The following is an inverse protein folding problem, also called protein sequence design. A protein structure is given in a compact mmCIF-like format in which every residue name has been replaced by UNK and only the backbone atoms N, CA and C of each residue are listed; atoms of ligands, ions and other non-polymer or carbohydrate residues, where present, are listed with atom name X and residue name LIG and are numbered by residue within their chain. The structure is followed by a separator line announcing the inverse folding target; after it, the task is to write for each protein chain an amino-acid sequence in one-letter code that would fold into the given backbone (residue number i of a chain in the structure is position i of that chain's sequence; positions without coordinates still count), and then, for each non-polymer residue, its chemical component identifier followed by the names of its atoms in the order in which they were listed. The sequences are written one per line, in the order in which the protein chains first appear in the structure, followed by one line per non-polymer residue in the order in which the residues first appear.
data_IF_244107867839
#
_entry.id   IF_244107867839
#
_cell.length_a   1.000
_cell.length_b   1.000
_cell.length_c   1.000
_cell.angle_alpha   90.00
_cell.angle_beta   90.00
_cell.angle_gamma   90.00
#
_symmetry.space_group_name_H-M   'P 1'
#
loop_
_entity.id
_entity.type
_entity.pdbx_description
1 polymer ?
#
# COMPACT_ATOMS: atom_id res chain seq x y z
N UNK A 1 9.13 -50.37 -3.18
CA UNK A 1 8.96 -49.45 -4.30
C UNK A 1 9.06 -49.32 -5.22
N UNK A 2 7.98 -49.84 -6.40
CA UNK A 2 8.48 -49.92 -7.27
C UNK A 2 8.82 -48.97 -8.27
N UNK A 3 10.25 -49.32 -9.15
CA UNK A 3 11.17 -47.86 -10.06
C UNK A 3 10.33 -47.51 -10.89
N UNK A 4 10.11 -46.30 -10.68
CA UNK A 4 9.68 -45.19 -11.67
C UNK A 4 10.78 -45.40 -12.78
N UNK A 5 10.23 -45.87 -14.01
CA UNK A 5 10.60 -45.57 -14.82
C UNK A 5 10.53 -44.36 -15.80
N UNK A 6 11.93 -43.89 -15.51
CA UNK A 6 11.62 -42.31 -16.23
C UNK A 6 10.93 -42.13 -17.62
N UNK A 7 9.82 -41.52 -18.16
CA UNK A 7 8.88 -41.03 -19.35
C UNK A 7 9.80 -40.97 -20.39
N UNK A 8 10.27 -41.85 -21.37
CA UNK A 8 11.36 -41.15 -22.14
C UNK A 8 10.26 -40.34 -23.65
N UNK A 9 9.84 -38.95 -23.55
CA UNK A 9 9.69 -37.79 -24.49
C UNK A 9 10.31 -38.01 -25.54
N UNK A 10 9.72 -38.14 -26.83
CA UNK A 10 9.90 -37.55 -27.76
C UNK A 10 10.61 -36.37 -28.12
N UNK A 11 11.21 -36.22 -29.39
CA UNK A 11 11.54 -35.01 -29.46
C UNK A 11 10.78 -33.80 -29.59
N UNK A 12 9.89 -34.64 -30.37
CA UNK A 12 8.52 -33.63 -30.61
C UNK A 12 7.46 -33.25 -29.62
N UNK A 13 7.75 -34.09 -28.30
CA UNK A 13 6.96 -32.97 -27.49
C UNK A 13 7.51 -32.59 -26.69
N UNK A 14 9.17 -32.42 -26.54
CA UNK A 14 9.88 -31.51 -26.17
C UNK A 14 10.12 -30.26 -26.55
N UNK A 15 9.65 -30.40 -28.36
CA UNK A 15 9.61 -28.92 -29.17
C UNK A 15 8.43 -28.57 -28.51
N UNK A 16 7.46 -28.97 -28.55
CA UNK A 16 5.81 -28.44 -28.22
C UNK A 16 5.79 -27.77 -26.87
N UNK A 17 6.00 -28.53 -26.06
CA UNK A 17 6.44 -27.95 -24.64
C UNK A 17 7.34 -26.55 -24.55
N UNK A 18 8.54 -26.77 -25.09
CA UNK A 18 9.26 -25.06 -25.35
C UNK A 18 8.49 -24.26 -25.95
N UNK A 19 7.82 -24.33 -26.87
CA UNK A 19 7.18 -23.39 -28.03
C UNK A 19 6.08 -22.87 -27.27
N UNK A 20 5.03 -23.52 -26.49
CA UNK A 20 4.44 -23.54 -25.22
C UNK A 20 4.82 -22.71 -24.39
N UNK A 21 5.98 -22.93 -23.65
CA UNK A 21 6.67 -21.97 -22.33
C UNK A 21 7.15 -20.88 -23.10
N UNK A 22 7.36 -20.59 -24.15
CA UNK A 22 8.27 -19.37 -25.17
C UNK A 22 7.07 -18.59 -24.93
N UNK A 23 5.98 -19.16 -25.87
CA UNK A 23 4.91 -18.36 -26.14
C UNK A 23 3.92 -17.69 -24.54
N UNK A 24 3.77 -18.51 -23.48
CA UNK A 24 3.32 -18.13 -22.09
C UNK A 24 4.31 -16.70 -21.79
N UNK A 25 5.55 -17.23 -22.29
CA UNK A 25 6.97 -16.05 -21.46
C UNK A 25 6.57 -14.80 -22.16
N UNK A 26 6.52 -14.76 -23.43
CA UNK A 26 6.54 -13.47 -24.06
C UNK A 26 4.90 -13.07 -23.57
N UNK A 27 3.89 -13.84 -23.77
CA UNK A 27 2.38 -13.35 -23.07
C UNK A 27 2.59 -12.68 -21.85
N UNK A 28 3.42 -12.77 -20.63
CA UNK A 28 3.60 -12.70 -19.20
C UNK A 28 4.24 -10.97 -19.75
N UNK A 29 5.06 -11.00 -20.69
CA UNK A 29 6.29 -9.79 -20.86
C UNK A 29 5.14 -9.04 -21.26
N UNK A 30 4.89 -8.90 -22.17
CA UNK A 30 3.28 -7.82 -23.12
C UNK A 30 2.39 -7.68 -21.88
N UNK A 31 2.21 -8.65 -21.38
CA UNK A 31 1.19 -8.12 -20.29
C UNK A 31 1.52 -7.06 -19.07
N UNK A 32 3.00 -7.68 -18.50
CA UNK A 32 3.92 -6.38 -18.06
C UNK A 32 4.39 -5.51 -18.41
N UNK A 33 4.45 -5.36 -19.56
CA UNK A 33 4.46 -3.92 -20.54
C UNK A 33 3.75 -3.00 -20.30
N UNK A 34 2.13 -3.82 -20.79
CA UNK A 34 1.00 -3.24 -20.79
C UNK A 34 1.16 -2.60 -18.99
N UNK A 35 0.92 -3.27 -18.36
CA UNK A 35 0.73 -3.09 -16.87
C UNK A 35 1.56 -1.77 -16.80
N UNK A 36 2.61 -2.06 -16.71
CA UNK A 36 3.92 -0.79 -16.51
C UNK A 36 3.71 0.44 -17.45
N UNK A 37 3.41 0.62 -18.38
CA UNK A 37 2.76 2.01 -19.45
C UNK A 37 1.11 2.04 -18.80
N UNK A 38 0.30 1.50 -18.26
CA UNK A 38 -0.91 2.32 -17.55
C UNK A 38 -0.83 2.82 -16.05
N UNK A 39 0.59 1.80 -15.90
CA UNK A 39 0.88 2.56 -14.25
C UNK A 39 1.69 3.91 -14.29
N UNK A 40 2.60 3.77 -15.19
CA UNK A 40 3.41 4.94 -15.70
C UNK A 40 2.12 6.48 -15.76
N UNK A 41 1.09 5.82 -16.64
CA UNK A 41 0.18 6.46 -17.37
C UNK A 41 -0.59 7.18 -15.75
N UNK A 42 -1.46 6.36 -15.02
CA UNK A 42 -1.81 6.81 -14.02
C UNK A 42 -1.10 7.81 -13.37
N UNK A 43 0.37 7.05 -13.16
CA UNK A 43 0.92 7.78 -12.27
C UNK A 43 1.36 9.46 -12.89
N UNK A 44 1.75 9.72 -14.05
CA UNK A 44 1.66 11.13 -14.73
C UNK A 44 0.58 11.82 -14.61
N UNK A 45 -0.80 11.37 -14.40
CA UNK A 45 -1.71 11.83 -14.36
C UNK A 45 -2.22 12.25 -13.22
N UNK A 46 -1.74 11.70 -11.99
CA UNK A 46 -1.71 11.92 -10.68
C UNK A 46 -0.94 12.98 -10.35
N UNK A 47 0.38 13.11 -10.84
CA UNK A 47 1.21 14.42 -10.65
C UNK A 47 1.04 15.78 -11.35
N UNK A 48 0.69 15.10 -12.89
CA UNK A 48 -0.40 16.57 -13.34
C UNK A 48 -1.34 17.22 -12.67
N UNK A 49 -2.19 16.26 -12.18
CA UNK A 49 -3.76 16.82 -11.48
C UNK A 49 -3.16 17.37 -9.72
N UNK A 50 -1.97 16.76 -9.27
CA UNK A 50 -1.25 17.81 -7.85
C UNK A 50 -0.77 18.98 -8.39
N UNK A 51 -0.26 19.19 -9.63
CA UNK A 51 0.27 20.99 -9.69
C UNK A 51 -0.86 21.69 -10.68
N UNK A 52 -2.05 20.65 -11.06
CA UNK A 52 -3.38 21.49 -11.69
C UNK A 52 -4.45 20.57 -11.29
N UNK A 53 -4.94 20.81 -10.05
CA UNK A 53 -6.38 20.68 -9.58
C UNK A 53 -7.44 20.46 -10.40
N UNK A 54 -7.56 21.98 -11.12
CA UNK A 54 -8.76 21.78 -12.14
C UNK A 54 -8.66 21.34 -13.37
N UNK A 55 -7.39 20.37 -13.76
CA UNK A 55 -7.13 20.17 -15.18
C UNK A 55 -7.81 18.67 -15.27
N UNK A 56 -8.13 18.40 -16.59
CA UNK A 56 -9.55 17.56 -16.82
C UNK A 56 -8.87 16.83 -18.69
N UNK A 57 -7.82 17.59 -19.01
CA UNK A 57 -7.17 17.29 -19.86
C UNK A 57 -5.54 17.49 -20.28
N UNK A 58 -5.41 16.91 -20.94
CA UNK A 58 -3.70 17.23 -21.99
C UNK A 58 -3.88 16.98 -23.18
N UNK A 59 -2.86 18.17 -24.10
CA UNK A 59 -2.69 17.72 -25.33
C UNK A 59 -0.99 17.07 -25.11
N UNK A 60 -0.91 16.07 -25.61
CA UNK A 60 0.61 15.38 -26.23
C UNK A 60 0.85 15.67 -27.29
N UNK A 61 2.19 15.99 -27.68
CA UNK A 61 2.60 15.93 -29.15
C UNK A 61 3.72 14.34 -28.88
N UNK A 62 3.50 13.29 -30.12
CA UNK A 62 4.34 12.16 -30.15
C UNK A 62 4.53 12.56 -31.81
N UNK A 63 4.70 13.91 -32.25
CA UNK A 63 5.78 13.74 -33.44
C UNK A 63 7.33 14.19 -32.99
N UNK A 64 7.93 13.40 -33.75
CA UNK A 64 9.55 12.84 -33.63
C UNK A 64 10.22 14.56 -33.26
N UNK A 65 10.44 14.63 -31.71
CA UNK A 65 11.23 15.55 -31.71
C UNK A 65 13.09 14.80 -31.49
N UNK A 66 13.95 15.62 -31.28
CA UNK A 66 15.49 14.96 -31.04
C UNK A 66 15.75 14.26 -29.92
N UNK A 67 15.01 14.62 -29.26
CA UNK A 67 15.25 14.08 -27.34
C UNK A 67 13.83 13.18 -27.22
N UNK A 68 12.96 13.32 -27.48
CA UNK A 68 11.53 12.96 -26.87
C UNK A 68 10.47 12.27 -27.87
N UNK A 69 10.44 11.07 -27.70
CA UNK A 69 8.83 10.42 -28.79
C UNK A 69 7.72 11.09 -28.41
N UNK A 70 7.26 11.68 -27.52
CA UNK A 70 6.39 12.21 -27.02
C UNK A 70 6.40 13.72 -26.04
N UNK A 71 5.51 14.35 -25.72
CA UNK A 71 5.81 15.87 -25.22
C UNK A 71 4.41 16.54 -25.06
N UNK A 72 4.55 16.94 -23.51
CA UNK A 72 2.70 17.70 -23.14
C UNK A 72 3.13 18.83 -23.75
N UNK A 73 2.36 19.54 -24.63
CA UNK A 73 1.86 20.84 -25.76
C UNK A 73 1.40 21.84 -24.31
N UNK A 74 0.31 21.08 -24.06
CA UNK A 74 -0.81 21.66 -22.94
C UNK A 74 -1.78 21.28 -21.67
N UNK A 75 -1.91 21.57 -21.18
CA UNK A 75 -2.87 21.16 -20.05
C UNK A 75 -3.90 21.56 -19.83
N UNK A 76 -5.03 21.70 -19.47
CA UNK A 76 -6.49 22.24 -19.97
C UNK A 76 -7.62 22.04 -19.03
N UNK A 77 -8.29 23.07 -18.69
CA UNK A 77 -9.56 22.72 -18.00
C UNK A 77 -10.25 23.01 -18.87
N UNK A 78 -11.10 21.95 -19.14
CA UNK A 78 -12.38 21.73 -20.29
C UNK A 78 -11.42 22.71 -21.98
N UNK A 79 -11.96 24.06 -21.97
CA UNK A 79 -11.23 24.72 -23.61
C UNK A 79 -10.18 25.49 -23.22
N UNK A 80 -10.36 25.82 -21.73
CA UNK A 80 -9.10 26.69 -21.23
C UNK A 80 -7.61 26.68 -20.70
N UNK A 81 -6.54 26.99 -21.70
CA UNK A 81 -5.30 26.48 -21.20
C UNK A 81 -5.20 26.76 -19.54
N UNK A 82 -4.57 25.69 -18.76
CA UNK A 82 -4.25 26.35 -17.56
C UNK A 82 -2.44 26.39 -17.67
N UNK A 83 -1.93 25.21 -18.54
CA UNK A 83 -0.52 25.77 -18.96
C UNK A 83 -0.13 25.64 -20.66
N UNK A 84 0.84 25.94 -20.88
CA UNK A 84 1.58 25.68 -22.44
C UNK A 84 2.28 25.61 -22.94
N UNK A 85 3.44 24.85 -23.48
CA UNK A 85 5.07 24.72 -23.70
C UNK A 85 4.93 25.92 -24.26
N UNK A 86 4.28 26.45 -25.39
CA UNK A 86 4.98 28.12 -26.03
C UNK A 86 5.27 28.98 -25.02
N UNK A 87 4.39 29.26 -24.03
CA UNK A 87 4.43 30.10 -23.09
C UNK A 87 5.57 30.17 -22.32
N UNK A 88 5.48 28.69 -21.28
CA UNK A 88 6.78 28.18 -20.76
C UNK A 88 8.20 28.27 -21.76
N UNK A 89 8.01 28.28 -22.72
CA UNK A 89 9.64 28.38 -23.69
C UNK A 89 9.65 29.82 -23.83
N UNK A 90 8.85 30.53 -23.68
CA UNK A 90 8.57 32.30 -24.33
C UNK A 90 9.11 33.06 -22.80
N UNK A 91 9.35 32.46 -21.47
CA UNK A 91 9.66 32.74 -20.21
C UNK A 91 11.13 32.94 -20.53
N UNK A 92 11.53 34.37 -19.94
CA UNK A 92 13.20 35.00 -19.95
C UNK A 92 13.42 34.44 -18.38
N UNK A 93 12.67 34.16 -17.60
CA UNK A 93 13.44 33.51 -16.21
C UNK A 93 13.64 32.23 -16.51
N UNK A 94 14.41 31.38 -15.50
CA UNK A 94 14.75 30.00 -15.12
C UNK A 94 12.99 29.02 -15.45
N UNK A 95 13.52 28.05 -15.65
CA UNK A 95 12.06 26.87 -15.47
C UNK A 95 11.60 27.03 -14.46
N UNK A 96 10.24 26.92 -13.94
CA UNK A 96 10.17 27.52 -12.96
C UNK A 96 9.29 26.05 -12.25
N UNK A 97 9.00 25.54 -11.19
CA UNK A 97 9.05 23.79 -10.61
C UNK A 97 7.77 23.50 -11.60
N UNK A 98 6.67 24.32 -11.85
CA UNK A 98 5.64 23.85 -12.63
C UNK A 98 6.35 23.42 -14.24
N UNK A 99 7.06 24.00 -14.78
CA UNK A 99 7.57 23.76 -16.05
C UNK A 99 8.82 22.24 -15.95
N UNK A 100 8.99 22.24 -14.88
CA UNK A 100 10.06 20.81 -14.32
C UNK A 100 9.12 19.93 -14.04
N UNK A 101 8.04 19.65 -13.49
CA UNK A 101 7.13 18.55 -12.85
C UNK A 101 6.31 18.31 -14.44
N UNK A 102 5.92 19.59 -15.70
CA UNK A 102 5.14 18.59 -16.54
C UNK A 102 6.46 18.16 -17.76
N UNK A 103 7.96 18.62 -17.80
CA UNK A 103 8.94 18.23 -18.18
C UNK A 103 9.08 16.60 -17.70
N UNK A 104 8.82 16.28 -16.50
CA UNK A 104 8.82 15.08 -15.54
C UNK A 104 8.17 14.03 -16.05
N UNK A 105 6.90 14.69 -16.34
CA UNK A 105 5.50 13.80 -16.64
C UNK A 105 5.41 13.41 -17.88
N UNK A 106 6.32 14.11 -18.90
CA UNK A 106 6.25 14.01 -20.38
C UNK A 106 7.42 13.15 -20.49
N UNK A 107 8.52 12.86 -19.84
CA UNK A 107 9.25 11.89 -19.72
C UNK A 107 8.57 10.52 -19.38
N UNK A 108 7.97 10.45 -18.72
CA UNK A 108 7.00 9.72 -18.14
C UNK A 108 5.91 8.87 -19.34
N UNK A 109 5.32 10.11 -19.75
CA UNK A 109 4.22 9.81 -20.94
C UNK A 109 5.61 9.10 -21.98
N UNK A 110 6.46 9.77 -22.23
CA UNK A 110 6.66 9.03 -23.15
C UNK A 110 7.54 7.66 -23.17
N UNK A 111 8.00 7.49 -21.72
CA UNK A 111 8.46 5.85 -21.63
C UNK A 111 7.29 5.20 -21.44
N UNK A 112 5.94 5.53 -21.01
CA UNK A 112 5.05 4.36 -21.13
C UNK A 112 4.21 4.27 -22.76
N UNK A 113 4.21 5.06 -23.90
CA UNK A 113 4.12 5.21 -25.21
C UNK A 113 5.53 4.19 -26.07
N UNK A 114 6.94 3.85 -25.44
CA UNK A 114 7.91 2.79 -26.00
C UNK A 114 7.34 1.50 -26.02
N UNK A 115 6.21 1.53 -24.66
CA UNK A 115 5.49 -0.12 -24.76
C UNK A 115 3.96 -0.05 -25.54
N UNK A 116 3.60 1.06 -25.93
CA UNK A 116 2.23 0.88 -26.18
C UNK A 116 2.05 2.50 -27.10
N UNK A 117 1.41 1.85 -28.46
CA UNK A 117 0.73 3.35 -28.96
C UNK A 117 -0.48 3.78 -28.41
N UNK A 118 -0.56 5.27 -28.87
CA UNK A 118 -1.40 5.87 -27.72
C UNK A 118 -3.05 5.73 -27.95
N UNK A 119 -3.14 5.40 -29.34
CA UNK A 119 -4.47 5.01 -29.98
C UNK A 119 -5.08 3.66 -29.07
N UNK A 120 -4.20 2.69 -28.52
CA UNK A 120 -4.71 1.81 -27.08
C UNK A 120 -5.00 1.88 -26.15
N UNK A 121 -4.31 3.61 -25.81
CA UNK A 121 -4.26 3.34 -24.15
C UNK A 121 -6.01 4.17 -24.10
N UNK A 122 -6.37 3.81 -23.19
CA UNK A 122 -7.79 4.76 -22.31
C UNK A 122 -7.46 5.86 -22.31
N UNK A 123 -8.82 6.23 -22.62
CA UNK A 123 -8.32 8.09 -21.99
C UNK A 123 -7.62 8.96 -23.54
N UNK A 124 -6.93 8.16 -24.49
CA UNK A 124 -6.37 9.17 -25.46
C UNK A 124 -6.93 8.97 -26.41
N UNK A 125 -7.28 10.02 -27.39
CA UNK A 125 -7.88 10.42 -28.63
C UNK A 125 -7.11 11.31 -29.42
N UNK A 126 -6.90 10.42 -30.86
CA UNK A 126 -5.97 11.57 -31.88
C UNK A 126 -7.13 13.51 -31.92
N UNK A 127 -5.76 14.21 -31.83
CA UNK A 127 -6.73 15.15 -31.76
C UNK A 127 -6.99 15.79 -33.05
N UNK A 128 -8.11 15.45 -33.87
CA UNK A 128 -8.25 15.52 -35.23
C UNK A 128 -8.08 16.35 -36.33
N UNK A 129 -7.25 17.63 -35.84
CA UNK A 129 -6.85 18.75 -36.68
C UNK A 129 -5.30 18.23 -37.00
N UNK A 130 -4.66 17.58 -36.01
CA UNK A 130 -3.01 18.00 -35.91
C UNK A 130 -2.75 16.93 -35.79
N UNK A 131 -2.12 16.24 -37.14
CA UNK A 131 -0.85 14.71 -36.71
C UNK A 131 -0.54 14.60 -36.15
N UNK A 132 0.04 13.81 -34.99
CA UNK A 132 0.87 13.12 -33.80
C UNK A 132 0.71 13.81 -32.38
N UNK A 133 -0.73 14.49 -32.92
CA UNK A 133 -1.21 15.44 -31.55
C UNK A 133 -2.57 14.29 -30.74
N UNK A 134 -1.98 14.08 -29.44
CA UNK A 134 -3.64 13.04 -29.01
C UNK A 134 -4.00 14.14 -27.36
N UNK A 135 -5.05 13.83 -27.45
CA UNK A 135 -5.88 14.51 -26.14
C UNK A 135 -5.79 13.47 -25.60
N UNK A 136 -5.36 13.84 -24.14
CA UNK A 136 -5.52 13.20 -22.90
C UNK A 136 -6.21 13.20 -21.87
N UNK A 137 -7.33 12.39 -21.43
CA UNK A 137 -8.58 12.57 -20.77
C UNK A 137 -7.75 12.40 -18.92
N UNK A 138 -7.43 12.83 -18.65
CA UNK A 138 -7.12 13.22 -17.30
C UNK A 138 -8.21 12.88 -16.08
N UNK A 139 -9.54 12.61 -16.46
CA UNK A 139 -10.39 12.11 -15.77
C UNK A 139 -10.99 11.09 -16.01
N UNK A 140 -10.37 10.20 -17.24
CA UNK A 140 -10.58 8.99 -17.75
C UNK A 140 -9.13 8.10 -16.54
N UNK A 141 -9.13 8.57 -15.75
CA UNK A 141 -7.98 7.55 -15.15
C UNK A 141 -8.35 6.04 -15.50
N UNK A 142 -6.62 5.84 -16.25
CA UNK A 142 -6.71 4.15 -16.63
C UNK A 142 -7.02 3.29 -15.14
N UNK A 143 -8.18 2.50 -15.04
CA UNK A 143 -8.07 1.58 -14.30
C UNK A 143 -6.94 0.23 -14.84
N UNK A 144 -6.20 0.09 -13.50
CA UNK A 144 -5.08 -1.08 -13.91
C UNK A 144 -5.69 -2.34 -14.16
N UNK A 145 -5.59 -2.97 -14.98
CA UNK A 145 -5.86 -4.00 -15.87
C UNK A 145 -6.39 -5.36 -14.60
N UNK A 146 -5.38 -5.22 -13.59
CA UNK A 146 -5.66 -6.62 -12.85
C UNK A 146 -6.01 -6.04 -11.35
N UNK A 147 -7.24 -5.52 -11.10
CA UNK A 147 -8.16 -5.23 -10.20
C UNK A 147 -8.79 -7.05 -9.96
N UNK A 148 -9.18 -7.53 -10.83
CA UNK A 148 -8.68 -9.25 -11.20
C UNK A 148 -7.75 -10.13 -10.77
N UNK A 149 -6.70 -9.83 -10.67
CA UNK A 149 -5.74 -10.75 -9.75
C UNK A 149 -5.46 -10.32 -8.23
N UNK A 150 -6.50 -9.45 -8.03
CA UNK A 150 -6.63 -9.01 -6.14
C UNK A 150 -7.71 -10.54 -5.58
N UNK A 151 -8.90 -10.24 -6.48
CA UNK A 151 -9.72 -11.42 -6.26
C UNK A 151 -9.31 -12.69 -6.77
N UNK A 152 -7.76 -13.00 -6.58
CA UNK A 152 -7.42 -14.22 -7.03
C UNK A 152 -5.90 -14.79 -5.53
N UNK A 153 -5.73 -13.73 -5.09
CA UNK A 153 -4.80 -13.91 -3.98
C UNK A 153 -5.82 -14.78 -2.42
N UNK A 154 -5.27 -15.75 -2.28
CA UNK A 154 -5.61 -16.71 -1.23
C UNK A 154 -6.29 -15.97 0.01
N UNK A 155 -7.21 -15.82 0.74
CA UNK A 155 -7.25 -15.39 1.77
C UNK A 155 -6.39 -15.41 3.31
N UNK A 156 -6.23 -16.63 2.74
CA UNK A 156 -5.04 -16.95 3.97
C UNK A 156 -4.00 -16.03 3.55
N UNK A 157 -2.74 -16.18 2.92
CA UNK A 157 -2.28 -15.13 2.54
C UNK A 157 -1.90 -13.98 2.54
N UNK A 158 -3.27 -13.36 1.95
CA UNK A 158 -3.65 -11.72 2.99
C UNK A 158 -3.53 -11.52 4.38
N UNK A 159 -4.11 -12.49 4.78
CA UNK A 159 -3.73 -12.39 6.74
C UNK A 159 -2.71 -12.84 7.17
N UNK A 160 -2.10 -13.89 6.24
CA UNK A 160 -0.07 -13.69 7.10
C UNK A 160 0.45 -12.60 6.84
N UNK A 161 0.27 -11.65 5.27
CA UNK A 161 1.10 -10.47 5.00
C UNK A 161 0.59 -9.42 6.41
N UNK A 162 -0.72 -9.48 6.51
CA UNK A 162 -1.05 -8.17 7.25
C UNK A 162 -0.99 -8.79 8.61
N UNK A 163 -0.58 -9.72 9.38
CA UNK A 163 -0.22 -10.45 10.64
C UNK A 163 1.20 -9.88 10.88
N UNK A 164 2.15 -9.98 10.07
CA UNK A 164 3.65 -9.58 9.74
C UNK A 164 3.96 -8.61 9.79
N UNK A 165 3.11 -7.34 8.46
CA UNK A 165 2.79 -5.93 9.21
C UNK A 165 2.90 -5.45 10.05
N UNK A 166 1.68 -6.06 10.74
CA UNK A 166 0.87 -5.63 12.60
C UNK A 166 2.82 -5.71 13.16
N UNK A 167 3.03 -6.96 12.92
CA UNK A 167 4.41 -7.66 14.18
C UNK A 167 5.70 -6.61 13.56
N UNK A 168 5.76 -5.78 12.81
CA UNK A 168 6.74 -4.55 12.75
C UNK A 168 6.87 -3.49 13.23
N UNK A 169 8.07 -3.11 14.08
CA UNK A 169 7.92 -1.67 14.47
C UNK A 169 6.83 -1.01 13.59
N UNK A 170 6.09 -0.23 14.71
CA UNK A 170 5.43 0.66 14.07
C UNK A 170 5.27 2.00 12.68
N UNK A 171 6.17 2.21 13.23
CA UNK A 171 6.64 3.02 12.24
C UNK A 171 7.15 2.70 10.76
N UNK A 172 7.89 1.16 10.98
CA UNK A 172 7.86 0.92 9.64
C UNK A 172 7.30 0.20 8.91
N UNK A 173 5.69 -0.11 9.51
CA UNK A 173 4.34 -0.58 9.20
C UNK A 173 3.52 0.64 8.43
N UNK A 174 3.77 1.61 9.54
CA UNK A 174 3.08 3.01 8.80
C UNK A 174 3.70 3.36 7.98
N UNK A 175 5.19 3.26 7.33
CA UNK A 175 5.79 3.37 6.18
C UNK A 175 5.29 2.72 4.80
N UNK A 176 5.70 1.32 5.35
CA UNK A 176 5.42 0.16 4.15
C UNK A 176 3.70 0.53 4.08
N UNK A 177 2.45 0.72 4.87
CA UNK A 177 1.12 1.13 4.44
C UNK A 177 0.70 1.81 3.66
N UNK A 178 1.60 3.27 3.80
CA UNK A 178 1.93 4.52 3.35
C UNK A 178 2.61 4.34 1.57
N UNK A 179 3.25 3.70 1.83
CA UNK A 179 4.24 3.22 0.44
C UNK A 179 3.02 2.85 -0.55
N UNK A 180 2.90 1.65 0.50
CA UNK A 180 1.69 0.53 -0.34
C UNK A 180 0.37 1.42 -0.83
N UNK A 181 -0.40 2.10 -0.19
CA UNK A 181 -1.30 3.19 -0.31
C UNK A 181 -0.85 3.82 -1.57
N UNK A 182 -0.07 4.45 -1.67
CA UNK A 182 0.57 5.30 -2.70
C UNK A 182 0.99 4.87 -4.28
N UNK A 183 1.40 3.39 -4.00
CA UNK A 183 1.44 2.87 -5.21
C UNK A 183 -0.05 2.42 -5.58
N UNK A 184 -1.02 1.82 -5.00
CA UNK A 184 -2.38 1.67 -5.56
C UNK A 184 -3.46 2.58 -5.85
N UNK A 185 -2.78 4.27 -5.65
CA UNK A 185 -3.57 5.23 -5.82
C UNK A 185 -2.87 5.95 -7.12
N UNK A 186 -1.94 4.95 -7.56
CA UNK A 186 -0.96 5.30 -8.39
C UNK A 186 0.17 6.65 -8.23
N UNK A 187 0.36 7.24 -7.21
CA UNK A 187 1.06 8.76 -6.17
C UNK A 187 2.49 8.08 -6.58
N UNK A 188 3.12 6.58 -6.79
CA UNK A 188 4.18 5.86 -6.84
C UNK A 188 4.71 5.01 -7.75
N UNK A 189 5.68 5.03 -8.47
CA UNK A 189 6.00 3.88 -9.66
C UNK A 189 6.34 2.56 -7.88
N UNK A 190 6.60 1.42 -8.35
CA UNK A 190 7.46 0.73 -7.93
C UNK A 190 8.96 0.82 -7.87
N UNK A 191 9.71 0.71 -7.33
CA UNK A 191 11.28 1.32 -7.39
C UNK A 191 11.81 0.12 -8.10
N UNK A 192 13.00 0.20 -9.30
CA UNK A 192 13.32 -0.82 -9.91
C UNK A 192 14.80 -1.21 -8.92
N UNK A 193 15.09 -0.44 -8.46
CA UNK A 193 16.72 -0.91 -8.07
C UNK A 193 17.10 0.11 -6.51
N UNK A 194 17.42 -1.05 -5.65
CA UNK A 194 17.84 0.04 -4.00
C UNK A 194 18.53 1.38 -4.15
N UNK A 195 19.38 1.63 -5.19
CA UNK A 195 19.45 3.11 -4.91
C UNK A 195 18.40 4.08 -4.93
N UNK A 196 17.15 4.01 -5.79
CA UNK A 196 16.15 5.21 -5.52
C UNK A 196 16.09 5.37 -4.09
N UNK A 197 15.92 3.82 -3.09
CA UNK A 197 15.36 4.27 -1.70
C UNK A 197 15.60 5.36 -1.00
N UNK A 198 16.93 6.12 -1.33
CA UNK A 198 16.69 7.06 -0.88
C UNK A 198 16.26 8.34 -0.82
N UNK A 199 15.72 8.34 -2.74
CA UNK A 199 15.07 9.22 -2.98
C UNK A 199 13.61 9.39 -2.33
N UNK A 200 13.42 7.73 -1.99
CA UNK A 200 11.71 8.21 -1.87
C UNK A 200 11.41 8.47 -0.47
N UNK A 201 12.50 8.80 0.63
CA UNK A 201 12.02 9.33 1.71
C UNK A 201 11.89 10.57 1.30
N UNK A 202 12.96 11.43 0.42
CA UNK A 202 12.53 13.17 0.12
C UNK A 202 11.53 13.46 -0.52
N UNK A 203 10.73 12.50 -1.75
CA UNK A 203 9.44 12.24 -2.25
C UNK A 203 8.17 12.18 -1.20
N UNK A 204 8.19 11.47 0.11
CA UNK A 204 6.94 11.21 0.80
C UNK A 204 7.27 11.80 1.75
N UNK A 205 8.41 11.87 2.49
CA UNK A 205 8.28 13.26 3.96
C UNK A 205 7.49 14.34 3.98
N UNK A 206 7.17 14.83 2.89
CA UNK A 206 6.14 15.74 3.06
C UNK A 206 4.63 15.38 2.84
N UNK A 207 4.13 14.57 2.03
CA UNK A 207 2.90 14.00 1.54
C UNK A 207 2.25 13.78 3.27
N UNK A 208 3.02 12.91 4.06
CA UNK A 208 2.38 12.21 4.80
C UNK A 208 2.10 12.78 6.27
N UNK A 209 1.63 14.51 5.80
CA UNK A 209 0.97 15.25 6.80
C UNK A 209 -0.12 14.67 7.16
N UNK A 210 -0.13 14.38 8.77
CA UNK A 210 -1.08 13.45 8.98
C UNK A 210 -2.56 14.44 9.61
N UNK A 211 -3.35 13.95 8.92
CA UNK A 211 -4.63 14.85 9.03
C UNK A 211 -5.52 14.42 10.66
N UNK A 212 -4.83 13.56 11.68
CA UNK A 212 -5.09 13.07 12.60
C UNK A 212 -4.38 13.24 13.92
N UNK A 213 -3.12 12.60 13.84
CA UNK A 213 -2.51 12.66 14.87
C UNK A 213 -0.73 13.58 14.83
N UNK A 214 -0.64 14.89 15.00
CA UNK A 214 0.24 15.99 14.62
C UNK A 214 1.37 15.83 15.41
N UNK A 215 1.42 14.84 16.74
CA UNK A 215 2.46 15.05 17.42
C UNK A 215 3.15 14.17 17.62
N UNK A 216 3.62 12.95 17.15
CA UNK A 216 3.99 11.54 16.76
C UNK A 216 4.60 11.22 15.56
N UNK A 217 5.60 11.09 15.72
CA UNK A 217 6.43 10.23 14.21
C UNK A 217 6.88 11.09 13.11
N UNK A 218 7.78 11.90 13.18
CA UNK A 218 8.48 11.77 11.63
C UNK A 218 9.03 11.06 11.52
N UNK A 219 7.86 10.40 10.00
CA UNK A 219 9.33 8.76 9.57
C UNK A 219 10.17 9.50 9.74
N UNK A 220 11.16 8.57 10.10
CA UNK A 220 12.60 8.65 9.47
C UNK A 220 13.33 8.23 7.87
N UNK A 221 14.27 9.06 7.06
CA UNK A 221 14.64 7.83 6.06
C UNK A 221 14.87 6.60 6.14
N UNK A 222 15.31 6.24 7.44
CA UNK A 222 15.58 4.62 8.20
C UNK A 222 14.00 3.68 7.96
N UNK A 223 12.94 4.50 8.20
CA UNK A 223 11.95 3.66 8.95
C UNK A 223 11.10 3.86 7.47
N UNK A 224 11.08 4.37 6.16
CA UNK A 224 10.94 4.40 5.03
C UNK A 224 11.62 3.55 4.18
N UNK A 225 13.00 3.26 4.41
CA UNK A 225 13.96 2.04 3.58
C UNK A 225 13.30 1.61 4.23
N UNK A 226 13.57 0.95 5.34
CA UNK A 226 13.07 -0.32 5.70
C UNK A 226 11.30 -1.37 5.25
N UNK A 227 10.64 0.03 5.34
CA UNK A 227 8.84 -0.63 5.21
C UNK A 227 9.18 -1.00 3.67
N UNK A 228 9.53 0.19 2.72
CA UNK A 228 10.02 -0.12 1.25
C UNK A 228 10.97 -1.53 1.17
N UNK A 229 12.09 -2.16 1.64
CA UNK A 229 11.99 -3.09 1.72
C UNK A 229 11.80 -4.17 1.63
N UNK A 230 10.70 -4.20 3.48
CA UNK A 230 10.00 -5.83 3.46
C UNK A 230 8.52 -5.49 2.22
N UNK A 231 8.56 -4.60 1.60
CA UNK A 231 7.00 -4.65 0.43
C UNK A 231 7.93 -5.11 -0.37
N UNK A 232 9.14 -4.93 -1.07
CA UNK A 232 9.29 -5.38 -1.92
C UNK A 232 10.17 -7.09 -1.82
N UNK A 233 10.90 -7.22 -0.60
CA UNK A 233 10.77 -8.50 0.11
C UNK A 233 9.98 -9.57 0.18
N UNK A 234 8.87 -9.03 0.43
CA UNK A 234 7.45 -9.89 -0.15
C UNK A 234 7.32 -10.22 -0.98
N UNK A 235 6.91 -9.15 -2.34
CA UNK A 235 7.08 -9.04 -3.57
C UNK A 235 8.00 -10.46 -4.54
N UNK A 236 9.29 -10.30 -4.23
CA UNK A 236 10.28 -11.15 -4.10
C UNK A 236 10.14 -12.50 -3.71
N UNK A 237 9.38 -12.63 -2.73
CA UNK A 237 9.22 -14.12 -2.20
C UNK A 237 10.41 -14.26 -0.94
N UNK A 238 11.51 -13.12 -0.86
CA UNK A 238 12.47 -13.51 -0.17
C UNK A 238 12.23 -13.38 1.66
N UNK A 239 11.41 -14.62 1.98
CA UNK A 239 10.87 -14.76 3.55
C UNK A 239 11.52 -15.77 3.95
N UNK A 240 11.35 -15.95 5.54
CA UNK A 240 12.14 -16.55 6.26
C UNK A 240 11.22 -16.75 7.47
N UNK A 241 11.04 -18.28 8.16
CA UNK A 241 10.17 -18.18 9.51
C UNK A 241 11.43 -17.90 10.42
N UNK A 242 10.75 -17.09 11.00
CA UNK A 242 11.69 -16.48 12.30
C UNK A 242 11.95 -17.47 13.52
N UNK A 243 11.34 -18.66 13.63
CA UNK A 243 11.28 -19.69 14.98
C UNK A 243 12.50 -20.45 14.23
N UNK A 244 12.44 -20.95 12.93
CA UNK A 244 13.11 -22.10 12.55
C UNK A 244 14.45 -21.25 11.58
N UNK A 245 14.25 -20.21 10.58
CA UNK A 245 15.30 -19.95 9.96
C UNK A 245 15.33 -20.53 8.29
N UNK A 246 14.20 -21.25 8.90
CA UNK A 246 13.65 -22.32 6.92
C UNK A 246 13.32 -20.61 6.10
N UNK A 247 13.96 -20.61 4.91
CA UNK A 247 13.56 -19.31 4.51
C UNK A 247 13.45 -19.44 2.87
N UNK A 248 12.88 -18.66 1.88
CA UNK A 248 12.96 -18.92 0.32
C UNK A 248 13.17 -17.57 -0.54
N UNK A 249 13.60 -17.27 -1.26
CA UNK A 249 13.74 -16.30 -2.17
C UNK A 249 14.99 -15.83 -2.48
N UNK A 250 15.46 -15.18 -3.10
CA UNK A 250 16.84 -14.85 -3.58
C UNK A 250 17.61 -14.17 -2.16
N UNK A 251 18.90 -14.91 -2.18
CA UNK A 251 19.64 -14.45 -0.94
C UNK A 251 20.29 -12.82 -1.06
N UNK A 252 19.90 -12.33 -2.70
CA UNK A 252 20.68 -11.17 -2.85
C UNK A 252 19.87 -10.22 -3.24
N UNK A 253 18.67 -10.15 -2.60
CA UNK A 253 17.52 -9.55 -3.12
C UNK A 253 17.51 -8.77 -2.17
N UNK A 254 17.71 -7.06 -2.41
CA UNK A 254 17.18 -5.75 -1.54
C UNK A 254 17.77 -6.19 -0.08
N UNK A 255 18.85 -6.67 0.55
CA UNK A 255 19.26 -7.01 2.10
C UNK A 255 18.02 -7.10 2.89
N UNK A 256 16.50 -7.18 2.27
CA UNK A 256 15.64 -7.96 3.43
C UNK A 256 14.90 -8.90 3.40
N UNK A 257 15.45 -10.26 3.96
CA UNK A 257 14.46 -11.18 4.40
C UNK A 257 13.32 -10.43 5.34
N UNK A 258 12.22 -10.97 4.36
CA UNK A 258 10.56 -10.85 5.46
C UNK A 258 10.82 -11.81 6.71
N UNK A 259 10.11 -11.95 8.03
CA UNK A 259 10.22 -12.46 9.30
C UNK A 259 8.73 -13.05 9.17
N UNK A 260 7.98 -13.91 9.15
CA UNK A 260 6.99 -15.05 9.28
C UNK A 260 7.35 -15.53 10.21
N UNK A 261 6.16 -15.31 11.27
CA UNK A 261 5.65 -16.53 12.73
C UNK A 261 5.41 -17.54 12.00
N UNK A 262 6.21 -18.76 12.63
CA UNK A 262 5.18 -19.91 12.02
C UNK A 262 4.23 -20.04 12.52
N UNK A 263 3.81 -19.28 13.92
CA UNK A 263 1.99 -19.52 14.19
C UNK A 263 1.03 -18.63 13.38
N UNK A 264 1.43 -17.68 12.49
CA UNK A 264 0.56 -17.00 11.74
C UNK A 264 0.37 -17.73 10.47
N UNK A 265 1.47 -18.65 9.85
CA UNK A 265 1.50 -19.51 8.88
C UNK A 265 0.38 -20.61 9.28
N UNK A 266 0.15 -21.29 10.57
CA UNK A 266 0.08 -22.16 10.98
C UNK A 266 -2.02 -21.79 11.06
N UNK A 267 -2.27 -20.28 11.49
CA UNK A 267 -3.69 -20.11 11.91
C UNK A 267 -4.36 -19.76 10.91
N UNK A 268 -3.41 -19.69 9.09
CA UNK A 268 -4.20 -19.14 8.06
C UNK A 268 -4.07 -20.17 6.98
N UNK A 269 -3.57 -21.37 7.42
CA UNK A 269 -3.84 -22.74 6.69
C UNK A 269 -2.44 -22.64 5.41
N UNK A 270 -1.85 -21.78 5.63
CA UNK A 270 -0.63 -21.56 4.99
C UNK A 270 0.90 -22.17 5.14
N UNK A 271 1.38 -22.55 3.61
CA UNK A 271 2.68 -22.83 3.89
C UNK A 271 3.24 -21.48 3.37
N UNK A 272 4.67 -21.76 4.20
CA UNK A 272 5.58 -20.60 3.60
C UNK A 272 6.23 -20.76 2.37
N UNK A 273 6.11 -21.59 1.56
CA UNK A 273 6.49 -21.55 0.12
C UNK A 273 5.33 -21.14 -0.64
N UNK A 274 4.06 -21.35 -0.23
CA UNK A 274 2.92 -20.10 -0.94
C UNK A 274 3.01 -18.76 -0.88
N UNK A 275 3.44 -18.53 0.19
CA UNK A 275 3.63 -17.06 0.39
C UNK A 275 4.51 -16.40 -0.55
N UNK A 276 5.65 -17.35 -0.79
CA UNK A 276 7.26 -16.93 -1.07
C UNK A 276 6.44 -16.58 -2.70
N UNK A 277 5.58 -17.66 -3.58
CA UNK A 277 5.33 -17.80 -4.71
C UNK A 277 4.47 -16.78 -4.65
N UNK A 278 3.18 -16.39 -3.54
CA UNK A 278 2.42 -15.87 -4.49
C UNK A 278 2.18 -14.36 -4.72
N UNK A 279 3.42 -13.86 -4.76
CA UNK A 279 3.51 -12.23 -5.33
C UNK A 279 4.46 -12.27 -7.10
N UNK A 280 5.11 -13.34 -7.07
CA UNK A 280 6.00 -13.77 -8.00
C UNK A 280 6.66 -12.21 -8.75
N UNK A 281 7.38 -11.43 -7.84
CA UNK A 281 7.67 -10.51 -8.09
C UNK A 281 6.84 -8.88 -7.82
N UNK A 282 5.71 -9.28 -7.72
CA UNK A 282 4.60 -8.09 -7.98
C UNK A 282 4.36 -7.33 -6.79
N UNK A 283 4.86 -6.18 -6.72
CA UNK A 283 5.02 -5.53 -5.56
C UNK A 283 3.75 -4.76 -5.44
N UNK A 284 3.02 -4.69 -6.01
CA UNK A 284 1.63 -4.47 -6.09
C UNK A 284 0.71 -5.26 -5.81
N UNK A 285 0.70 -6.41 -6.11
CA UNK A 285 0.25 -7.51 -5.15
C UNK A 285 -0.11 -7.79 -3.44
N UNK A 286 1.44 -7.25 -3.37
CA UNK A 286 2.01 -7.15 -2.04
C UNK A 286 1.25 -5.67 -1.26
N UNK A 287 1.37 -4.45 -2.25
CA UNK A 287 0.69 -3.14 -2.18
C UNK A 287 -0.85 -3.41 -1.30
N UNK A 288 -1.69 -4.00 -2.40
CA UNK A 288 -3.01 -4.35 -2.35
C UNK A 288 -3.65 -5.26 -1.12
N UNK A 289 -1.98 -6.52 -0.69
CA UNK A 289 -2.41 -6.94 0.31
C UNK A 289 -2.18 -6.46 1.62
N UNK A 290 -1.62 -5.55 1.12
CA UNK A 290 -1.37 -4.34 2.79
C UNK A 290 -1.96 -3.13 3.11
N UNK A 291 -2.43 -2.68 1.78
CA UNK A 291 -3.18 -1.43 1.58
C UNK A 291 -4.98 -2.02 1.86
N UNK A 292 -5.04 -3.17 1.83
CA UNK A 292 -6.68 -3.39 1.81
C UNK A 292 -6.63 -4.73 2.79
N UNK A 293 -6.36 -4.66 3.95
CA UNK A 293 -6.54 -5.70 5.56
C UNK A 293 -8.28 -6.45 5.09
N UNK A 294 -8.73 -6.01 4.36
CA UNK A 294 -10.32 -6.77 4.57
C UNK A 294 -10.99 -6.78 3.02
N UNK A 295 -10.21 -6.44 1.72
CA UNK A 295 -10.35 -6.85 0.57
C UNK A 295 -11.81 -7.79 0.61
N UNK A 296 -13.08 -7.42 -0.28
CA UNK A 296 -14.59 -8.05 -0.41
C UNK A 296 -14.87 -9.91 -0.42
N UNK A 297 -14.86 -9.97 0.72
CA UNK A 297 -16.44 -10.99 0.98
C UNK A 297 -16.64 -11.29 2.39
N UNK A 298 -18.02 -11.23 2.96
CA UNK A 298 -18.13 -11.24 4.30
C UNK A 298 -18.32 -12.69 4.78
N UNK A 299 -17.40 -13.06 5.76
CA UNK A 299 -17.48 -13.92 6.33
C UNK A 299 -16.68 -13.16 7.95
N UNK A 300 -18.63 -13.05 8.60
CA UNK A 300 -17.93 -12.54 9.95
C UNK A 300 -16.92 -12.95 10.98
N UNK A 301 -16.29 -11.47 11.60
CA UNK A 301 -15.96 -10.95 12.52
C UNK A 301 -15.29 -9.79 12.36
N UNK A 302 -15.39 -8.38 13.42
CA UNK A 302 -15.67 -7.12 12.98
C UNK A 302 -14.00 -5.99 12.88
N UNK A 303 -14.19 -5.31 11.70
CA UNK A 303 -13.26 -4.50 12.08
C UNK A 303 -12.85 -3.74 13.46
N UNK A 304 -11.57 -2.77 13.88
CA UNK A 304 -11.54 -2.41 14.62
C UNK A 304 -12.61 -1.58 15.38
N UNK A 305 -13.02 -2.69 16.64
CA UNK A 305 -13.91 -1.48 17.78
C UNK A 305 -12.89 -1.24 18.92
N UNK A 306 -13.59 0.26 18.80
CA UNK A 306 -12.90 0.76 20.04
C UNK A 306 -13.10 0.22 21.15
N UNK A 307 -12.24 0.23 22.31
CA UNK A 307 -12.08 -1.06 23.55
C UNK A 307 -13.20 -0.37 24.04
N UNK A 308 -14.54 -1.41 24.23
CA UNK A 308 -15.84 -1.58 25.57
C UNK A 308 -15.35 -1.28 26.78
N UNK A 309 -16.17 -0.75 27.16
CA UNK A 309 -16.11 0.13 28.67
C UNK A 309 -15.77 -1.09 29.43
N UNK A 310 -16.14 -2.51 29.20
CA UNK A 310 -15.38 -3.54 29.81
C UNK A 310 -14.04 -4.09 29.92
N UNK A 311 -13.39 -3.54 28.61
CA UNK A 311 -12.08 -4.10 28.00
C UNK A 311 -11.13 -3.09 28.24
N UNK A 312 -11.77 -1.67 28.70
CA UNK A 312 -11.22 -0.60 29.21
C UNK A 312 -10.40 -0.76 30.93
N UNK A 313 -11.46 -1.28 31.48
CA UNK A 313 -11.38 -2.23 33.15
C UNK A 313 -10.81 -3.46 33.27
N UNK A 314 -10.45 -3.99 31.57
CA UNK A 314 -10.01 -5.43 31.77
C UNK A 314 -10.67 -6.42 31.94
N UNK A 315 -12.08 -5.97 31.73
CA UNK A 315 -12.93 -6.99 32.20
C UNK A 315 -13.22 -7.84 30.79
N UNK A 316 -13.79 -9.11 30.94
CA UNK A 316 -14.93 -9.86 30.50
C UNK A 316 -16.03 -8.97 29.43
N UNK A 317 -16.98 -8.93 28.71
CA UNK A 317 -18.18 -8.13 28.40
C UNK A 317 -18.83 -9.23 28.45
N UNK A 318 -19.29 -9.69 30.04
CA UNK A 318 -20.54 -10.84 30.20
C UNK A 318 -21.32 -10.08 31.50
N UNK A 319 -22.58 -10.21 31.07
CA UNK A 319 -24.09 -10.08 31.77
C UNK A 319 -23.60 -11.33 33.19
N UNK A 320 -22.33 -12.04 33.49
CA UNK A 320 -22.18 -12.47 34.90
C UNK A 320 -20.70 -11.69 35.38
N UNK A 321 -20.55 -10.53 35.04
CA UNK A 321 -19.84 -9.58 35.63
C UNK A 321 -20.54 -9.21 37.23
N UNK A 322 -20.10 -9.47 38.04
CA UNK A 322 -20.94 -8.85 39.53
C UNK A 322 -19.91 -7.53 39.70
N UNK A 323 -21.06 -6.55 40.19
CA UNK A 323 -20.52 -5.07 40.87
C UNK A 323 -19.41 -5.22 41.63
N UNK A 324 -19.76 -6.03 42.56
CA UNK A 324 -17.69 -5.95 43.37
C UNK A 324 -16.94 -6.24 42.73
N UNK A 325 -16.96 -6.84 41.21
CA UNK A 325 -15.75 -7.40 40.63
C UNK A 325 -15.18 -6.23 39.46
N UNK A 326 -16.24 -5.17 39.49
CA UNK A 326 -16.34 -4.30 38.61
C UNK A 326 -15.17 -3.26 39.65
N UNK A 327 -15.63 -3.45 41.22
CA UNK A 327 -15.20 -2.18 42.25
C UNK A 327 -13.74 -2.72 42.23
N UNK A 328 -13.24 -4.45 41.98
CA UNK A 328 -12.05 -4.69 42.65
C UNK A 328 -11.32 -4.26 41.46
N UNK A 329 -11.56 -4.13 40.39
CA UNK A 329 -10.71 -4.76 39.32
C UNK A 329 -10.39 -3.01 38.39
N UNK A 330 -11.31 -1.93 38.87
CA UNK A 330 -11.40 -0.77 39.04
C UNK A 330 -10.47 0.09 40.05
N UNK A 331 -10.25 -1.02 41.67
CA UNK A 331 -9.40 -0.45 42.54
C UNK A 331 -7.87 -0.94 42.06
N UNK A 332 -7.54 -1.77 41.53
CA UNK A 332 -7.00 -2.32 41.43
C UNK A 332 -5.88 -1.30 39.77
N UNK A 333 -6.85 -1.42 39.31
CA UNK A 333 -6.15 -0.52 37.85
C UNK A 333 -5.89 0.96 38.53
N UNK A 334 -6.62 1.55 39.26
CA UNK A 334 -6.39 3.26 40.15
C UNK A 334 -5.03 2.67 40.83
N UNK A 335 -4.76 1.83 41.53
CA UNK A 335 -4.42 1.17 42.35
C UNK A 335 -2.58 1.67 41.11
N UNK A 336 -2.36 0.91 40.20
CA UNK A 336 -1.44 1.02 39.12
C UNK A 336 -1.38 2.04 38.48
N UNK A 337 -2.18 3.39 37.96
CA UNK A 337 -1.94 4.18 37.50
C UNK A 337 -1.81 5.15 38.41
N UNK A 338 -1.56 5.32 39.44
CA UNK A 338 -0.79 6.21 40.27
C UNK A 338 0.63 7.07 40.07
N UNK A 339 -0.07 8.35 39.63
CA UNK A 339 1.31 9.22 38.94
C UNK A 339 2.52 9.09 40.08
N UNK A 340 2.48 8.78 41.22
CA UNK A 340 3.00 9.11 42.34
C UNK A 340 3.90 7.52 42.69
N UNK A 341 4.10 6.65 41.43
CA UNK A 341 4.20 5.68 41.58
C UNK A 341 5.91 5.34 40.97
N UNK A 342 6.00 6.22 40.20
CA UNK A 342 7.22 6.38 39.14
C UNK A 342 7.61 8.00 39.23
N UNK A 343 8.96 8.39 40.31
CA UNK A 343 8.73 9.99 40.44
C UNK A 343 9.75 9.82 39.05
N UNK A 344 10.04 9.01 38.79
CA UNK A 344 11.44 9.16 37.43
C UNK A 344 10.68 8.80 35.86
N UNK A 345 9.22 8.98 36.23
CA UNK A 345 8.27 8.66 34.69
C UNK A 345 8.86 10.80 34.19
N UNK A 346 9.07 10.38 32.85
CA UNK A 346 9.01 11.06 32.34
C UNK A 346 7.63 11.74 32.12
N UNK A 347 7.80 13.54 31.86
CA UNK A 347 6.05 14.26 32.15
C UNK A 347 4.86 13.47 30.90
N UNK A 348 5.74 13.28 29.79
CA UNK A 348 4.65 12.55 28.76
C UNK A 348 4.19 10.80 29.28
N UNK A 349 4.83 10.34 30.55
CA UNK A 349 4.34 9.05 30.75
C UNK A 349 3.25 9.16 32.43
N UNK A 350 3.91 10.25 32.62
CA UNK A 350 2.51 11.12 33.64
C UNK A 350 1.40 11.63 32.84
N UNK A 351 1.50 12.02 31.69
CA UNK A 351 0.44 12.73 31.07
C UNK A 351 -0.43 11.24 30.58
N UNK A 352 0.27 10.20 30.22
CA UNK A 352 -0.66 9.05 29.57
C UNK A 352 -0.99 8.35 30.58
N UNK A 353 -0.86 8.21 31.46
CA UNK A 353 -1.43 7.77 33.28
C UNK A 353 -2.60 8.52 33.50
N UNK A 354 -2.13 9.60 33.23
CA UNK A 354 -3.85 10.82 33.65
C UNK A 354 -4.84 10.51 32.80
N UNK A 355 -4.42 10.08 31.48
CA UNK A 355 -5.80 9.91 30.27
C UNK A 355 -6.16 8.37 30.35
N UNK A 356 -4.89 7.55 30.47
CA UNK A 356 -5.64 6.11 31.33
C UNK A 356 -6.36 6.21 32.43
N UNK A 357 -5.83 6.88 33.62
CA UNK A 357 -6.94 7.34 34.40
C UNK A 357 -8.23 7.61 34.54
N UNK A 358 -8.02 8.92 33.62
CA UNK A 358 -9.71 9.10 33.44
C UNK A 358 -10.51 8.22 32.48
N UNK A 359 -9.82 7.68 31.34
CA UNK A 359 -10.72 6.56 30.68
C UNK A 359 -11.45 5.60 31.76
N UNK A 360 -10.58 4.81 32.39
CA UNK A 360 -11.13 3.75 33.52
C UNK A 360 -11.70 4.64 34.53
N UNK A 361 -11.66 5.49 35.06
CA UNK A 361 -13.03 6.85 35.53
C UNK A 361 -14.11 6.48 34.91
N UNK A 362 -13.97 6.96 33.85
CA UNK A 362 -15.45 7.41 32.88
C UNK A 362 -15.80 5.62 32.62
N UNK A 363 -15.06 4.97 32.53
CA UNK A 363 -16.00 3.37 32.43
C UNK A 363 -16.10 3.00 33.62
N UNK A 364 -15.63 3.37 34.72
CA UNK A 364 -16.46 2.95 35.64
C UNK A 364 -17.43 3.60 36.34
N UNK A 365 -17.64 4.78 36.43
CA UNK A 365 -19.02 5.97 36.15
C UNK A 365 -19.94 5.03 35.64
N UNK A 366 -19.62 4.50 34.55
CA UNK A 366 -20.87 3.88 33.52
C UNK A 366 -21.33 2.31 34.32
N UNK A 367 -20.32 1.40 34.81
CA UNK A 367 -20.29 -0.11 34.98
C UNK A 367 -20.54 -0.29 36.35
N UNK A 368 -20.51 0.34 37.36
CA UNK A 368 -20.49 0.83 38.63
C UNK A 368 -22.09 0.99 38.30
N UNK A 369 -23.17 1.98 37.94
CA UNK A 369 -24.08 2.08 38.31
C UNK A 369 -25.19 0.87 38.03
N UNK A 370 -25.89 0.14 38.12
CA UNK A 370 -26.43 -0.56 37.46
C UNK A 370 -27.69 -0.68 36.81
N UNK A 371 -28.47 0.78 36.66
CA UNK A 371 -29.03 1.21 35.46
C UNK A 371 -28.32 1.79 34.22
N UNK A 372 -27.30 2.54 34.23
CA UNK A 372 -27.04 2.67 33.60
C UNK A 372 -25.56 1.69 32.59
N UNK A 373 -25.14 0.78 33.28
CA UNK A 373 -24.94 -0.72 32.86
C UNK A 373 -25.87 -1.18 32.18
N UNK A 374 -26.81 -1.66 32.61
CA UNK A 374 -27.72 -2.06 32.04
C UNK A 374 -28.28 -1.59 31.01
N UNK A 375 -28.42 -0.66 30.47
CA UNK A 375 -29.21 0.90 28.87
C UNK A 375 -27.65 0.17 28.65
N UNK A 376 -26.35 0.30 28.72
CA UNK A 376 -25.00 0.43 28.03
C UNK A 376 -24.97 -1.34 27.74
N UNK A 377 -25.54 -2.00 28.44
CA UNK A 377 -25.63 -3.48 28.07
C UNK A 377 -26.33 -4.10 26.86
N UNK A 378 -27.32 -2.85 26.91
CA UNK A 378 -28.65 -3.58 25.89
C UNK A 378 -28.41 -2.90 24.34
N UNK A 379 -27.46 -1.46 24.84
CA UNK A 379 -26.78 -0.93 23.39
C UNK A 379 -25.74 -2.06 22.68
N UNK A 380 -25.07 -2.59 23.17
CA UNK A 380 -23.96 -3.02 22.85
C UNK A 380 -23.58 -4.81 22.73
N UNK A 381 -24.96 -5.19 23.30
CA UNK A 381 -24.70 -6.66 23.05
C UNK A 381 -25.91 -6.99 21.56
N UNK A 382 -25.05 -7.73 20.84
CA UNK A 382 -25.77 -8.43 19.28
C UNK A 382 -26.62 -9.91 19.82
N UNK A 383 -27.80 -9.32 20.06
CA UNK A 383 -28.61 -10.96 20.35
C UNK A 383 -28.22 -12.42 20.10
#
# INVERSE_FOLDING_TARGET
MPPTTPRSWTTSEHLSELERRATAAQEAVEQAAVERAHWILQHAYAALREQFPAATSAVVDTGLRRTLSAWIVSVNAGADPLWTAAEAASATDAPNATDEAVEDVSWQIDNALQYHPPKTLPGWSPKSAEPGHYVLDLTAVPTVPAQDQQDSLPTGISRVVQETVDSWPWQVALAAREYCRGLVEARYLPLDESAEREAVPAALAPTVAPAYRAEYATLTASHWTEGIAYVHGLAMGAIEVWETGEGYGPADSLDHIVPIFQSSLARNGVRLREVSEAFGGDVRLVALAVADPFGAAPAAEPAGRLPNLYERLGLPQNRAVKPPEVDAVYRARVRSLRPDLDPTASARQHAAARDDFAQVAEAYKVLSDPVARARYDRENTPF
#
